data_IF_246766965244
#
_entry.id   IF_246766965244
#
_cell.length_a   1.000
_cell.length_b   1.000
_cell.length_c   1.000
_cell.angle_alpha   90.00
_cell.angle_beta   90.00
_cell.angle_gamma   90.00
#
_symmetry.space_group_name_H-M   'P 1'
#
loop_
_entity.id
_entity.type
_entity.pdbx_description
1 polymer ?
#
# COMPACT_ATOMS: atom_id res chain seq x y z
N UNK A 1 3.71 3.92 22.70
CA UNK A 1 3.04 4.29 21.04
C UNK A 1 1.84 3.17 21.31
N UNK A 2 0.62 3.75 20.73
CA UNK A 2 -0.51 2.53 20.57
C UNK A 2 -0.29 1.66 19.45
N UNK A 3 -0.09 0.56 19.64
CA UNK A 3 -0.13 -0.85 18.63
C UNK A 3 -1.32 -0.68 17.68
N UNK A 4 -1.64 -1.54 16.69
CA UNK A 4 -2.81 -1.81 16.04
C UNK A 4 -3.63 -2.82 17.11
N UNK A 5 -5.22 -2.42 16.94
CA UNK A 5 -6.05 -3.09 17.69
C UNK A 5 -6.69 -4.33 16.32
N UNK A 6 -5.63 -5.57 16.42
CA UNK A 6 -5.53 -6.34 15.44
C UNK A 6 -6.96 -7.28 15.40
N UNK A 7 -7.42 -7.39 16.07
CA UNK A 7 -8.82 -8.35 16.65
C UNK A 7 -9.77 -7.41 16.27
N UNK A 8 -9.76 -5.65 16.74
CA UNK A 8 -10.82 -4.95 16.44
C UNK A 8 -10.85 -4.97 15.13
N UNK A 9 -9.35 -4.92 13.87
CA UNK A 9 -9.73 -4.64 12.64
C UNK A 9 -9.89 -5.73 12.04
N UNK A 10 -9.62 -7.40 12.39
CA UNK A 10 -9.99 -8.14 11.41
C UNK A 10 -11.47 -8.12 11.86
N UNK A 11 -12.05 -7.90 13.00
CA UNK A 11 -13.40 -7.91 13.24
C UNK A 11 -14.32 -7.03 12.17
N UNK A 12 -13.81 -6.00 11.97
CA UNK A 12 -14.13 -5.10 11.35
C UNK A 12 -14.34 -5.29 9.85
N UNK A 13 -13.57 -5.92 9.36
CA UNK A 13 -13.36 -6.39 8.06
C UNK A 13 -14.25 -7.43 7.73
N UNK A 14 -14.44 -8.78 8.63
CA UNK A 14 -16.08 -9.40 8.69
C UNK A 14 -16.89 -8.59 8.82
N UNK A 15 -17.06 -7.82 9.51
CA UNK A 15 -18.45 -7.09 9.79
C UNK A 15 -18.81 -6.55 8.20
N UNK A 16 -18.05 -5.84 7.69
CA UNK A 16 -17.61 -5.15 6.04
C UNK A 16 -17.99 -6.46 5.15
N UNK A 17 -17.46 -7.89 5.40
CA UNK A 17 -17.38 -9.00 4.12
C UNK A 17 -19.33 -9.35 4.21
N UNK A 18 -19.66 -9.45 5.72
CA UNK A 18 -20.93 -9.73 6.16
C UNK A 18 -22.09 -8.50 5.55
N UNK A 19 -21.88 -7.23 5.43
CA UNK A 19 -22.10 -6.64 5.13
C UNK A 19 -22.66 -6.43 3.36
N UNK A 20 -21.74 -6.99 2.86
CA UNK A 20 -21.58 -7.09 1.43
C UNK A 20 -21.02 -8.34 0.60
N UNK A 21 -22.64 -9.19 1.11
CA UNK A 21 -22.70 -10.10 0.05
C UNK A 21 -22.27 -10.53 -1.25
N UNK A 22 -22.33 -9.42 -2.21
CA UNK A 22 -22.78 -9.16 -3.36
C UNK A 22 -21.26 -8.85 -3.75
N UNK A 23 -20.67 -8.12 -2.96
CA UNK A 23 -18.59 -8.06 -3.39
C UNK A 23 -19.29 -6.13 -4.17
N UNK A 24 -20.22 -5.73 -3.47
CA UNK A 24 -20.55 -4.50 -4.88
C UNK A 24 -19.48 -3.23 -4.32
N UNK A 25 -18.91 -3.38 -3.05
CA UNK A 25 -18.05 -2.03 -2.65
C UNK A 25 -17.18 -2.06 -3.50
N UNK A 26 -16.33 -0.53 -3.72
CA UNK A 26 -15.34 -0.83 -5.10
C UNK A 26 -13.80 -1.54 -4.70
N UNK A 27 -13.67 -2.60 -4.91
CA UNK A 27 -12.50 -3.17 -4.72
C UNK A 27 -12.38 -4.29 -4.01
N UNK A 28 -13.90 -5.03 -4.02
CA UNK A 28 -14.33 -6.18 -2.55
C UNK A 28 -14.31 -7.01 -3.67
N UNK A 29 -14.96 -6.75 -4.53
CA UNK A 29 -14.52 -8.40 -5.86
C UNK A 29 -13.43 -8.51 -6.56
N UNK A 30 -12.38 -8.05 -5.91
CA UNK A 30 -10.44 -8.26 -6.19
C UNK A 30 -10.22 -9.18 -4.70
N UNK A 31 -10.18 -8.04 -4.05
CA UNK A 31 -9.64 -8.16 -2.60
C UNK A 31 -10.21 -9.61 -1.90
N UNK A 32 -12.06 -9.28 -2.07
CA UNK A 32 -12.58 -10.36 -1.45
C UNK A 32 -12.40 -10.56 0.75
N UNK A 33 -12.37 -9.33 0.85
CA UNK A 33 -12.35 -9.30 2.55
C UNK A 33 -11.44 -9.74 2.76
N UNK A 34 -10.48 -10.83 2.18
CA UNK A 34 -9.54 -11.88 2.65
C UNK A 34 -8.09 -11.03 3.10
N UNK A 35 -7.69 -11.24 4.35
CA UNK A 35 -6.86 -11.03 4.75
C UNK A 35 -6.13 -12.01 5.25
N UNK A 36 -4.40 -11.59 4.47
CA UNK A 36 -3.80 -12.71 4.81
C UNK A 36 -3.32 -12.83 6.19
N UNK A 37 -2.43 -13.67 7.07
CA UNK A 37 -2.06 -13.98 8.32
C UNK A 37 -0.57 -13.04 8.39
N UNK A 38 -0.50 -11.99 9.53
CA UNK A 38 0.63 -11.35 10.04
C UNK A 38 1.83 -11.78 9.13
N UNK A 39 2.93 -11.01 8.75
CA UNK A 39 4.37 -11.64 8.32
C UNK A 39 5.53 -11.71 9.27
N UNK A 40 5.75 -12.63 9.89
CA UNK A 40 6.72 -13.33 10.96
C UNK A 40 7.73 -12.08 10.68
N UNK A 41 8.03 -11.67 11.88
CA UNK A 41 9.26 -10.70 12.47
C UNK A 41 10.67 -11.18 11.27
N UNK A 42 11.11 -12.02 11.47
CA UNK A 42 12.05 -12.92 10.91
C UNK A 42 12.13 -12.57 9.11
N UNK A 43 11.00 -12.47 8.49
CA UNK A 43 10.59 -12.21 6.99
C UNK A 43 10.54 -10.82 7.07
N UNK A 44 9.73 -10.04 7.87
CA UNK A 44 10.15 -8.50 7.90
C UNK A 44 10.98 -7.93 8.01
N UNK A 45 12.12 -8.50 8.49
CA UNK A 45 13.59 -7.96 9.10
C UNK A 45 14.59 -8.91 7.75
N UNK A 46 14.20 -9.80 6.94
CA UNK A 46 14.92 -10.19 5.83
C UNK A 46 14.26 -9.46 4.75
N UNK A 47 13.09 -8.96 4.45
CA UNK A 47 12.77 -7.81 3.58
C UNK A 47 13.47 -6.53 3.87
N UNK A 48 13.90 -6.01 5.43
CA UNK A 48 14.28 -4.69 5.22
C UNK A 48 15.32 -4.81 5.36
N UNK A 49 16.42 -5.53 5.21
CA UNK A 49 17.52 -5.64 5.00
C UNK A 49 18.38 -5.58 3.35
N UNK A 50 16.89 -7.07 2.38
CA UNK A 50 17.61 -7.43 1.11
C UNK A 50 17.52 -6.06 0.79
N UNK A 51 16.54 -4.85 1.15
CA UNK A 51 16.39 -3.70 0.85
C UNK A 51 16.73 -2.75 0.76
N UNK A 52 17.73 -2.94 2.40
CA UNK A 52 18.59 -1.84 2.57
C UNK A 52 17.49 -0.32 3.56
N UNK A 53 16.35 -1.16 3.35
CA UNK A 53 15.34 -0.08 4.06
C UNK A 53 15.22 -0.21 5.89
N UNK A 54 14.32 0.69 6.57
CA UNK A 54 13.69 0.41 7.67
C UNK A 54 12.15 0.83 7.27
N UNK A 55 10.84 -0.34 7.62
CA UNK A 55 9.64 0.07 7.02
C UNK A 55 8.52 0.92 8.16
N UNK A 56 7.90 2.02 7.60
CA UNK A 56 7.52 3.03 8.58
C UNK A 56 6.96 2.34 9.56
N UNK A 57 6.35 2.79 11.08
CA UNK A 57 6.29 2.16 11.60
C UNK A 57 4.96 1.80 12.08
N UNK A 58 4.13 2.17 11.88
CA UNK A 58 2.73 2.23 11.51
C UNK A 58 2.69 1.23 10.56
N UNK A 59 2.93 0.72 9.19
CA UNK A 59 3.35 0.05 8.13
C UNK A 59 3.80 -1.96 8.77
N UNK A 60 4.72 -1.39 9.25
CA UNK A 60 5.54 -2.30 9.77
C UNK A 60 4.73 -3.25 10.99
N UNK A 61 4.06 -2.31 11.78
CA UNK A 61 3.34 -3.01 13.27
C UNK A 61 1.82 -3.85 12.29
N UNK A 62 1.12 -2.76 11.39
CA UNK A 62 0.51 -3.70 10.67
C UNK A 62 0.75 -4.83 10.39
N UNK A 63 1.83 -5.14 9.09
CA UNK A 63 1.51 -6.48 8.44
C UNK A 63 2.39 -7.27 9.47
N UNK A 64 2.77 -7.02 10.79
CA UNK A 64 3.80 -7.46 11.76
C UNK A 64 2.37 -8.25 12.57
N UNK A 65 0.89 -7.43 13.06
CA UNK A 65 0.61 -7.78 13.91
C UNK A 65 -1.47 -7.99 13.55
N UNK A 66 -1.53 -7.59 12.37
CA UNK A 66 -2.96 -7.05 11.56
C UNK A 66 -3.04 -8.50 10.37
N UNK A 67 -1.86 -8.23 9.34
CA UNK A 67 -2.16 -8.63 8.27
C UNK A 67 -1.46 -8.28 7.29
N UNK A 68 -1.25 -9.29 5.83
CA UNK A 68 -0.30 -8.94 4.85
C UNK A 68 -1.10 -8.45 3.61
N UNK A 69 -2.64 -7.67 3.66
CA UNK A 69 -3.36 -7.68 2.29
C UNK A 69 -3.97 -8.64 2.05
N UNK A 70 -5.04 -9.19 1.17
CA UNK A 70 -4.80 -8.16 0.25
C UNK A 70 -6.58 -6.64 0.74
N UNK A 71 -7.38 -7.66 1.85
CA UNK A 71 -8.32 -6.25 2.41
C UNK A 71 -7.68 -5.38 2.60
N UNK A 72 -8.65 -4.44 2.14
CA UNK A 72 -7.85 -2.88 2.18
C UNK A 72 -8.49 -1.79 1.30
N UNK A 73 -8.03 -0.28 1.36
CA UNK A 73 -8.52 0.69 0.38
C UNK A 73 -8.20 -0.06 -1.09
N UNK A 74 -9.42 0.52 -2.38
CA UNK A 74 -9.21 0.18 -3.62
C UNK A 74 -9.27 -1.38 -3.87
N UNK A 75 -8.46 -1.66 -5.06
CA UNK A 75 -8.35 -2.88 -5.32
C UNK A 75 -7.40 -3.98 -4.05
N UNK A 76 -7.01 -3.46 -3.25
CA UNK A 76 -6.51 -4.22 -2.27
C UNK A 76 -5.10 -3.67 -1.93
N UNK A 77 -4.59 -4.06 -0.38
CA UNK A 77 -3.31 -3.74 -0.36
C UNK A 77 -2.28 -4.92 -0.75
N UNK A 78 -1.29 -4.54 -1.72
CA UNK A 78 -0.40 -5.54 -1.68
C UNK A 78 0.56 -6.36 -0.65
N UNK A 79 0.71 -7.69 -0.89
CA UNK A 79 1.58 -8.28 -0.04
C UNK A 79 2.89 -7.60 -0.16
N UNK A 80 3.43 -7.91 1.28
CA UNK A 80 5.44 -7.39 1.47
C UNK A 80 5.95 -7.96 0.43
N UNK A 81 6.10 -9.78 0.72
CA UNK A 81 6.86 -10.41 0.77
C UNK A 81 6.92 -11.28 -0.53
N UNK A 82 5.68 -11.51 -1.19
CA UNK A 82 4.99 -12.52 -1.70
C UNK A 82 4.15 -11.61 -3.04
N UNK A 83 4.46 -11.99 -3.98
CA UNK A 83 3.86 -11.26 -5.10
C UNK A 83 2.02 -11.95 -4.89
N UNK A 84 1.41 -11.40 -5.10
CA UNK A 84 -0.21 -11.44 -5.28
C UNK A 84 -0.38 -13.03 -6.30
N UNK A 85 -0.80 -14.05 -5.78
CA UNK A 85 -1.39 -15.24 -6.50
C UNK A 85 -1.77 -14.31 -7.79
N UNK A 86 -1.44 -14.93 -8.93
CA UNK A 86 -1.79 -14.22 -10.77
C UNK A 86 -3.27 -14.25 -10.76
N UNK A 87 -3.67 -12.88 -10.85
CA UNK A 87 -5.10 -12.59 -11.57
C UNK A 87 -4.38 -13.42 -12.88
N UNK A 88 -5.46 -13.42 -13.42
CA UNK A 88 -4.72 -13.96 -14.94
C UNK A 88 -4.81 -12.72 -16.17
N UNK A 89 -4.24 -12.14 -15.39
CA UNK A 89 -4.36 -10.82 -16.29
C UNK A 89 -3.44 -10.03 -16.32
N UNK A 90 -2.21 -9.44 -17.27
CA UNK A 90 -0.78 -8.58 -16.42
C UNK A 90 -1.74 -7.25 -15.98
N UNK A 91 -1.46 -7.12 -14.64
CA UNK A 91 -1.87 -5.82 -13.87
C UNK A 91 -1.05 -4.93 -13.88
N UNK A 92 -1.25 -3.23 -14.36
CA UNK A 92 -0.22 -2.83 -14.27
C UNK A 92 0.45 -2.90 -12.65
N UNK A 93 -0.28 -2.67 -12.02
CA UNK A 93 -0.12 -3.08 -10.23
C UNK A 93 1.26 -3.95 -10.10
N UNK A 94 1.08 -5.38 -10.61
CA UNK A 94 2.30 -6.29 -10.61
C UNK A 94 3.62 -5.73 -10.99
N UNK A 95 3.50 -5.14 -11.89
CA UNK A 95 5.11 -3.99 -12.88
C UNK A 95 5.53 -3.11 -11.84
N UNK A 96 4.64 -2.65 -11.36
CA UNK A 96 4.69 -1.59 -10.42
C UNK A 96 5.24 -2.66 -8.65
N UNK A 97 4.72 -3.35 -8.56
CA UNK A 97 5.41 -4.46 -7.28
C UNK A 97 6.85 -5.07 -7.55
N UNK A 98 7.33 -5.29 -9.08
CA UNK A 98 8.33 -5.89 -9.58
C UNK A 98 9.21 -4.83 -9.22
N UNK A 99 8.85 -3.56 -9.73
CA UNK A 99 9.96 -2.40 -10.27
C UNK A 99 10.67 -1.78 -8.71
N UNK A 100 9.75 -1.91 -7.81
CA UNK A 100 10.17 -2.12 -6.16
C UNK A 100 10.93 -2.20 -5.73
N UNK A 101 11.23 -3.46 -5.96
CA UNK A 101 11.83 -4.47 -5.69
C UNK A 101 13.16 -4.35 -6.41
N UNK A 102 13.23 -3.78 -7.33
CA UNK A 102 14.48 -3.42 -7.70
C UNK A 102 15.23 -3.45 -7.07
N UNK A 103 17.45 -3.90 -7.04
CA UNK A 103 17.93 -3.36 -6.05
C UNK A 103 18.29 -2.23 -5.67
N UNK A 104 18.03 -2.36 -4.62
CA UNK A 104 18.55 -0.45 -3.87
C UNK A 104 17.37 0.73 -4.33
N UNK A 105 16.09 0.91 -4.95
CA UNK A 105 15.24 1.19 -4.99
C UNK A 105 14.34 1.81 -4.52
N UNK A 106 13.85 0.57 -3.33
CA UNK A 106 13.58 1.48 -2.24
C UNK A 106 14.37 2.08 -1.19
N UNK A 107 15.50 1.61 -1.08
CA UNK A 107 16.42 2.94 -0.12
C UNK A 107 16.40 3.66 -0.77
N UNK A 108 16.76 4.46 -2.22
CA UNK A 108 16.25 5.69 -2.61
C UNK A 108 15.43 6.98 -1.85
N UNK A 109 16.17 8.13 -1.75
CA UNK A 109 15.47 9.23 -0.80
C UNK A 109 14.28 9.59 -1.79
N UNK A 110 13.01 9.33 -1.50
CA UNK A 110 11.78 10.03 -2.08
C UNK A 110 11.86 11.56 -2.71
N UNK A 111 11.66 11.67 -4.03
CA UNK A 111 12.65 12.75 -4.57
C UNK A 111 11.49 14.01 -3.97
N UNK A 112 10.36 14.30 -4.15
CA UNK A 112 9.30 15.40 -3.55
C UNK A 112 9.61 15.60 -2.64
N UNK A 113 9.63 17.03 -2.06
CA UNK A 113 9.68 17.88 -1.11
C UNK A 113 8.18 18.76 -1.12
N UNK A 114 7.33 19.05 -2.15
CA UNK A 114 6.01 18.87 -2.08
C UNK A 114 5.31 18.49 -3.41
N UNK A 115 3.58 18.56 -3.06
CA UNK A 115 2.79 17.85 -3.66
C UNK A 115 3.21 18.27 -5.01
N UNK A 116 2.90 17.65 -6.33
CA UNK A 116 2.96 17.97 -7.73
C UNK A 116 1.95 17.55 -8.28
N UNK A 117 0.49 18.63 -7.93
CA UNK A 117 -0.47 18.47 -8.57
C UNK A 117 -0.74 18.65 -10.19
N UNK A 118 -1.48 18.24 -10.73
CA UNK A 118 -1.65 17.35 -12.55
C UNK A 118 -0.87 16.60 -13.29
N UNK A 119 -1.10 16.91 -14.36
CA UNK A 119 -0.44 15.49 -15.15
C UNK A 119 1.48 15.88 -14.98
N UNK A 120 1.61 14.41 -15.16
CA UNK A 120 3.26 14.66 -14.64
C UNK A 120 3.67 14.17 -16.07
N UNK A 121 4.74 14.63 -16.34
CA UNK A 121 5.38 14.48 -17.71
C UNK A 121 6.44 13.92 -17.74
N UNK A 122 7.12 12.81 -18.66
CA UNK A 122 8.25 11.88 -17.98
C UNK A 122 7.92 10.44 -17.57
N UNK A 123 8.65 9.79 -17.58
CA UNK A 123 9.12 8.29 -16.72
C UNK A 123 8.23 8.43 -15.10
N UNK A 124 7.30 7.69 -14.88
CA UNK A 124 6.78 7.97 -13.64
C UNK A 124 7.66 6.97 -12.35
N UNK A 125 8.70 6.28 -13.07
CA UNK A 125 9.51 5.71 -12.28
C UNK A 125 10.86 6.66 -11.61
N UNK A 126 11.24 7.83 -12.10
CA UNK A 126 11.68 8.71 -11.98
C UNK A 126 11.24 9.12 -10.54
N UNK A 127 9.95 9.65 -10.12
CA UNK A 127 9.23 9.65 -8.79
C UNK A 127 9.03 8.70 -8.21
N UNK A 128 8.93 7.75 -8.09
CA UNK A 128 8.61 6.53 -7.29
C UNK A 128 9.53 5.97 -6.38
N UNK A 129 10.49 6.59 -6.96
CA UNK A 129 12.15 6.22 -6.07
C UNK A 129 11.80 6.60 -4.48
N UNK A 130 12.57 5.60 -3.90
CA UNK A 130 11.88 5.33 -1.87
C UNK A 130 10.74 5.62 -1.52
N UNK A 131 9.72 4.54 -2.52
CA UNK A 131 8.36 4.56 -2.18
C UNK A 131 8.19 2.60 -2.50
N UNK A 132 6.99 2.83 -1.54
CA UNK A 132 6.35 1.23 -1.69
C UNK A 132 5.02 1.56 -2.21
N UNK A 133 4.42 0.79 -3.52
CA UNK A 133 3.27 0.59 -3.91
C UNK A 133 2.33 -0.29 -2.85
N UNK A 134 1.75 0.57 -2.34
CA UNK A 134 0.59 -0.08 -1.52
C UNK A 134 -0.51 -1.25 -2.26
N UNK A 135 -1.30 -0.05 -3.10
CA UNK A 135 -2.58 -0.59 -3.86
C UNK A 135 -2.70 0.10 -5.19
N UNK A 136 -3.81 -0.66 -6.31
CA UNK A 136 -4.13 0.02 -7.37
C UNK A 136 -6.15 0.62 -7.15
N UNK A 137 -5.77 2.18 -7.51
CA UNK A 137 -7.18 2.64 -7.83
C UNK A 137 -7.89 2.51 -9.27
N UNK A 138 -6.93 1.46 -10.20
CA UNK A 138 -7.41 1.39 -11.41
C UNK A 138 -6.85 2.63 -12.44
N UNK A 139 -6.73 2.34 -13.66
CA UNK A 139 -6.40 3.21 -14.85
C UNK A 139 -4.90 4.09 -14.75
N UNK A 140 -4.44 2.97 -14.03
CA UNK A 140 -2.51 3.20 -13.98
C UNK A 140 -2.36 4.21 -12.34
N UNK A 141 -3.01 4.29 -11.63
CA UNK A 141 -3.14 5.10 -10.51
C UNK A 141 -3.04 4.09 -9.21
N UNK A 142 -1.99 4.68 -8.87
CA UNK A 142 -1.27 3.45 -7.48
C UNK A 142 -1.90 4.64 -6.41
N UNK A 143 -1.60 3.92 -5.10
CA UNK A 143 -1.21 4.51 -3.46
C UNK A 143 -0.05 3.95 -3.27
N UNK A 144 1.04 4.91 -2.67
CA UNK A 144 2.26 4.62 -2.59
C UNK A 144 2.30 5.22 -1.13
N UNK A 145 3.05 4.22 -0.16
CA UNK A 145 3.89 4.63 1.24
C UNK A 145 5.15 5.51 0.69
N UNK A 146 5.25 6.41 1.17
CA UNK A 146 6.95 7.05 1.31
C UNK A 146 7.70 6.41 2.47
N UNK A 147 8.54 5.71 1.95
CA UNK A 147 9.65 5.17 2.96
C UNK A 147 10.99 6.12 3.17
N UNK A 148 11.81 6.93 2.35
CA UNK A 148 12.73 7.60 2.66
C UNK A 148 12.20 9.24 2.75
N UNK A 149 13.08 10.05 3.60
CA UNK A 149 12.84 11.71 3.45
C UNK A 149 11.90 12.02 4.15
N UNK A 150 11.58 13.67 4.03
CA UNK A 150 11.49 14.38 5.41
C UNK A 150 9.63 14.07 5.60
N UNK A 151 9.08 13.43 4.42
CA UNK A 151 7.42 12.77 4.48
C UNK A 151 7.41 11.51 4.63
N UNK A 152 8.24 10.34 5.32
CA UNK A 152 8.40 9.49 5.76
C UNK A 152 7.16 9.01 6.91
N UNK A 153 6.10 7.60 5.84
CA UNK A 153 5.54 7.46 6.51
C UNK A 153 3.84 7.72 5.89
N UNK A 154 4.32 8.86 5.02
CA UNK A 154 3.08 9.51 4.26
C UNK A 154 2.80 8.41 3.65
N UNK A 155 1.10 8.88 3.22
CA UNK A 155 0.68 7.90 1.78
C UNK A 155 0.32 8.63 0.86
N UNK A 156 0.84 8.54 -0.77
CA UNK A 156 0.35 9.80 -1.49
C UNK A 156 -0.04 8.70 -2.92
N UNK A 157 -0.57 9.69 -3.51
CA UNK A 157 -1.49 9.05 -4.79
C UNK A 157 -0.84 9.51 -6.18
N UNK A 158 -0.46 8.45 -6.76
CA UNK A 158 0.22 8.89 -8.25
C UNK A 158 -0.88 8.98 -9.15
N UNK A 159 -1.41 9.62 -9.69
CA UNK A 159 -1.87 9.87 -11.09
C UNK A 159 -1.46 10.63 -11.69
N UNK A 160 -0.99 10.05 -13.12
CA UNK A 160 0.12 10.53 -14.41
C UNK A 160 -0.73 11.95 -15.11
N UNK A 161 -2.30 11.07 -15.06
CA UNK A 161 -2.77 12.12 -16.35
C UNK A 161 -3.91 13.29 -15.80
N UNK A 162 -4.10 13.26 -14.65
CA UNK A 162 -4.65 14.35 -14.02
C UNK A 162 -4.05 14.43 -12.43
N UNK A 163 -4.36 13.71 -11.34
CA UNK A 163 -4.09 14.29 -10.04
C UNK A 163 -2.92 14.38 -9.76
N UNK A 164 -2.12 13.78 -10.64
CA UNK A 164 -0.52 14.06 -10.16
C UNK A 164 0.85 13.34 -9.17
N UNK A 165 1.29 13.52 -8.38
CA UNK A 165 1.71 12.63 -7.17
C UNK A 165 1.63 13.64 -5.82
N UNK A 166 0.67 13.78 -5.39
CA UNK A 166 0.14 14.00 -3.71
C UNK A 166 -0.15 12.96 -2.72
N UNK A 167 -0.53 14.00 -1.99
CA UNK A 167 -0.36 13.63 -0.06
C UNK A 167 -2.31 13.24 -0.18
N UNK A 168 -2.35 12.16 0.43
CA UNK A 168 -3.72 11.46 0.42
C UNK A 168 -4.06 11.22 1.66
N UNK A 169 -2.67 10.92 3.03
CA UNK A 169 -2.90 10.78 4.17
C UNK A 169 -1.56 10.85 4.73
N UNK A 170 -1.36 11.38 6.01
CA UNK A 170 -0.45 11.72 6.70
C UNK A 170 0.24 10.37 7.29
N UNK A 171 -0.23 9.09 7.38
CA UNK A 171 -0.01 8.16 8.04
C UNK A 171 -0.70 6.93 7.40
N UNK A 172 0.16 5.68 7.27
CA UNK A 172 -0.68 5.11 6.50
C UNK A 172 -1.88 4.04 7.94
N UNK A 173 -1.74 4.32 8.91
CA UNK A 173 -2.64 4.02 9.97
C UNK A 173 -3.71 4.77 9.68
N UNK A 174 -3.86 6.19 9.18
CA UNK A 174 -5.20 7.05 9.53
C UNK A 174 -5.86 6.43 7.95
N UNK A 175 -4.79 6.40 6.79
CA UNK A 175 -5.32 6.05 5.73
C UNK A 175 -6.04 4.61 5.51
N UNK A 176 -5.26 3.38 6.51
CA UNK A 176 -6.36 2.53 6.32
C UNK A 176 -7.42 2.67 7.27
N UNK A 177 -7.60 3.01 8.68
CA UNK A 177 -8.44 3.68 8.86
C UNK A 177 -9.73 4.15 8.58
N UNK A 178 -9.31 4.90 8.29
CA UNK A 178 -10.43 5.40 7.01
C UNK A 178 -11.61 4.66 6.18
N UNK A 179 -10.59 3.68 5.44
CA UNK A 179 -11.17 2.45 4.95
C UNK A 179 -12.02 1.59 5.75
N UNK A 180 -11.96 1.26 7.09
CA UNK A 180 -12.63 0.41 7.76
C UNK A 180 -13.69 1.48 8.32
N UNK A 181 -14.14 2.98 8.27
CA UNK A 181 -14.81 3.07 8.42
C UNK A 181 -15.83 3.88 7.64
N UNK A 182 -15.45 3.61 6.31
CA UNK A 182 -16.05 4.26 4.66
C UNK A 182 -17.29 2.97 5.12
N UNK A 183 -18.42 3.77 4.45
CA UNK A 183 -19.97 2.67 4.83
C UNK A 183 -19.79 1.85 3.40
#
# INVERSE_FOLDING_TARGET
>A
MSGWDARGVRARIREMAAGDPGRERFGADTHRYGLAPPVPEAEIRAFEESHGIGLPGEYRSFVAEVGDGPAGPCHGVLPLTAPRPEAGEEWAVDDEWQEDRLPGRLALPFPLTAPLPGPIRGPQSALTAGTLTLAEQGCGMFLRLVLNGPRRGEVWQIDPDWGGFVPVSTGFRSWYTAWLESP
#
